data_IF_497041310550
#
_entry.id   IF_497041310550
#
_cell.length_a   1.000
_cell.length_b   1.000
_cell.length_c   1.000
_cell.angle_alpha   90.00
_cell.angle_beta   90.00
_cell.angle_gamma   90.00
#
_symmetry.space_group_name_H-M   'P 1'
#
loop_
_entity.id
_entity.type
_entity.pdbx_description
1 polymer ?
#
# COMPACT_ATOMS: atom_id res chain seq x y z
N UNK A 1 6.73 2.14 1.92
CA UNK A 1 6.34 1.36 3.42
C UNK A 1 5.65 2.33 3.75
N UNK A 2 4.12 1.99 4.69
CA UNK A 2 3.46 2.53 5.48
C UNK A 2 3.93 2.05 7.17
N UNK A 3 4.19 2.79 7.66
CA UNK A 3 4.50 3.18 9.40
C UNK A 3 3.19 3.33 9.99
N UNK A 4 3.07 2.63 10.89
CA UNK A 4 1.16 2.66 12.12
C UNK A 4 1.92 3.15 13.24
N UNK A 5 0.75 4.05 13.79
CA UNK A 5 1.51 4.41 15.49
C UNK A 5 1.90 3.43 16.25
N UNK A 6 1.01 2.42 16.05
CA UNK A 6 1.61 1.04 17.12
C UNK A 6 3.17 0.72 16.70
N UNK A 7 3.79 0.96 15.69
CA UNK A 7 5.39 0.25 15.54
C UNK A 7 5.06 -0.28 14.37
N UNK A 8 3.92 -1.14 14.27
CA UNK A 8 3.99 -1.97 13.03
C UNK A 8 4.22 -1.30 11.78
N UNK A 9 4.38 -1.96 10.60
CA UNK A 9 4.43 -1.29 9.10
C UNK A 9 4.25 -2.58 8.33
N UNK A 10 4.37 -1.95 6.61
CA UNK A 10 3.93 -2.65 5.78
C UNK A 10 4.87 -2.38 4.49
N UNK A 11 5.61 -2.86 3.97
CA UNK A 11 6.18 -2.61 2.58
C UNK A 11 5.13 -2.89 1.58
N UNK A 12 5.14 -2.08 0.43
CA UNK A 12 4.40 -2.45 -0.77
C UNK A 12 4.89 -2.47 -1.70
N UNK A 13 4.75 -2.97 -2.82
CA UNK A 13 5.56 -2.95 -4.40
C UNK A 13 3.86 -3.64 -4.91
N UNK A 14 4.33 -2.29 -6.07
CA UNK A 14 3.19 -2.12 -7.35
C UNK A 14 4.58 -2.52 -8.50
N UNK A 15 4.14 -3.69 -9.02
CA UNK A 15 4.67 -3.83 -10.51
C UNK A 15 4.22 -3.82 -11.16
N UNK A 16 5.07 -3.42 -12.28
CA UNK A 16 4.69 -3.33 -13.88
C UNK A 16 3.95 -4.12 -14.41
N UNK A 17 3.63 -5.37 -14.20
CA UNK A 17 2.36 -6.24 -14.67
C UNK A 17 1.58 -6.00 -14.17
N UNK A 18 0.66 -4.97 -13.45
CA UNK A 18 -0.48 -4.71 -12.02
C UNK A 18 -0.22 -5.25 -11.33
N UNK A 19 1.02 -6.90 -10.39
CA UNK A 19 0.44 -7.19 -9.73
C UNK A 19 1.18 -5.82 -8.14
N UNK A 20 0.46 -6.26 -7.02
CA UNK A 20 0.81 -6.15 -5.95
C UNK A 20 0.96 -6.52 -4.98
N UNK A 21 2.10 -6.57 -4.11
CA UNK A 21 2.33 -7.12 -2.81
C UNK A 21 2.89 -7.23 -1.37
N UNK A 22 2.56 -6.91 -0.49
CA UNK A 22 2.90 -6.60 0.77
C UNK A 22 3.37 -7.03 1.81
N UNK A 23 4.27 -6.95 2.19
CA UNK A 23 4.39 -7.90 3.51
C UNK A 23 4.66 -6.41 4.80
N UNK A 24 3.62 -7.31 6.19
CA UNK A 24 3.89 -6.93 7.43
C UNK A 24 5.06 -7.49 7.98
N UNK A 25 4.72 -6.42 9.18
CA UNK A 25 6.13 -6.59 10.32
C UNK A 25 5.86 -7.66 10.74
N UNK A 26 4.96 -8.37 11.03
CA UNK A 26 4.66 -9.53 11.79
C UNK A 26 4.50 -10.69 10.71
N UNK A 27 4.99 -10.66 9.49
CA UNK A 27 5.62 -11.73 8.87
C UNK A 27 3.92 -12.05 7.88
N UNK A 28 2.94 -11.18 8.16
CA UNK A 28 2.32 -11.57 7.10
C UNK A 28 2.10 -11.00 5.63
N UNK A 29 1.54 -11.73 4.28
CA UNK A 29 1.76 -11.44 3.10
C UNK A 29 -0.04 -10.98 2.62
N UNK A 30 -0.29 -9.94 1.93
CA UNK A 30 -0.88 -9.85 0.76
C UNK A 30 -0.84 -9.47 -0.76
N UNK A 31 -1.51 -9.96 -1.07
CA UNK A 31 -0.93 -9.69 -2.93
C UNK A 31 -2.71 -9.18 -3.32
N UNK A 32 -2.48 -8.45 -4.21
CA UNK A 32 -3.71 -7.93 -5.25
C UNK A 32 -2.93 -7.54 -6.54
N UNK A 33 -4.33 -7.28 -7.43
CA UNK A 33 -4.36 -6.26 -8.32
C UNK A 33 -4.16 -4.64 -8.53
N UNK A 34 -3.15 -4.17 -8.65
CA UNK A 34 -3.09 -2.96 -9.05
C UNK A 34 -3.53 -1.98 -10.34
N UNK A 35 -3.91 -1.13 -10.38
CA UNK A 35 -4.27 -0.13 -11.58
C UNK A 35 -4.93 1.33 -11.42
N UNK A 36 -4.61 2.64 -11.98
CA UNK A 36 -4.55 3.61 -12.47
C UNK A 36 -5.93 3.85 -12.83
N UNK A 37 -6.45 4.98 -12.06
CA UNK A 37 -8.15 5.19 -12.51
C UNK A 37 -8.17 6.50 -12.32
N UNK A 38 -8.14 7.69 -13.13
CA UNK A 38 -7.82 8.82 -13.27
C UNK A 38 -6.69 8.97 -12.11
N UNK A 39 -6.74 10.34 -11.25
CA UNK A 39 -5.52 10.52 -10.07
C UNK A 39 -5.62 9.19 -8.89
N UNK A 40 -5.90 8.63 -9.18
CA UNK A 40 -6.51 6.89 -8.32
C UNK A 40 -5.54 5.97 -8.03
N UNK A 41 -5.09 5.50 -7.10
CA UNK A 41 -4.55 4.39 -7.55
C UNK A 41 -5.21 3.29 -6.68
N UNK A 42 -5.79 2.25 -7.34
CA UNK A 42 -6.99 1.05 -7.17
C UNK A 42 -6.47 -0.41 -6.79
N UNK A 43 -6.78 -0.91 -5.63
CA UNK A 43 -6.69 -2.15 -5.31
C UNK A 43 -7.62 -3.16 -5.77
N UNK A 44 -7.83 -4.43 -6.12
CA UNK A 44 -8.61 -5.38 -6.51
C UNK A 44 -8.01 -6.59 -6.10
N UNK A 45 -8.96 -7.64 -6.13
CA UNK A 45 -8.74 -9.13 -5.86
C UNK A 45 -7.60 -9.16 -4.85
N UNK A 46 -7.85 -8.97 -3.50
CA UNK A 46 -7.14 -8.67 -2.34
C UNK A 46 -7.17 -10.13 -1.66
N UNK A 47 -6.31 -10.62 -1.70
CA UNK A 47 -5.87 -12.08 -0.93
C UNK A 47 -4.53 -12.00 -0.15
N UNK A 48 -5.18 -12.43 1.23
CA UNK A 48 -6.17 -13.20 1.90
C UNK A 48 -7.47 -12.02 1.67
N UNK A 49 -9.14 -12.76 1.78
CA UNK A 49 -10.22 -12.03 1.34
C UNK A 49 -10.11 -10.45 2.27
N UNK A 50 -10.35 -9.45 1.43
CA UNK A 50 -10.24 -8.29 2.72
C UNK A 50 -11.92 -8.51 3.68
N UNK A 51 -12.59 -7.53 3.93
CA UNK A 51 -14.14 -7.22 4.27
C UNK A 51 -14.37 -6.48 2.84
N UNK A 52 -13.16 -5.56 2.35
CA UNK A 52 -13.83 -5.00 1.37
C UNK A 52 -13.21 -5.48 -0.24
N UNK A 53 -14.10 -5.38 -1.62
CA UNK A 53 -13.73 -6.27 -2.63
C UNK A 53 -12.26 -4.73 -3.39
N UNK A 54 -12.23 -3.73 -3.17
CA UNK A 54 -11.90 -2.86 -3.53
C UNK A 54 -11.01 -1.50 -2.59
N UNK A 55 -10.64 -0.84 -2.72
CA UNK A 55 -9.95 -0.02 -2.32
C UNK A 55 -9.15 1.02 -3.29
N UNK A 56 -9.72 2.20 -3.19
CA UNK A 56 -8.81 3.29 -3.83
C UNK A 56 -8.66 4.32 -3.33
N UNK A 57 -7.40 5.01 -3.73
CA UNK A 57 -6.37 6.25 -3.04
C UNK A 57 -5.91 7.14 -3.66
N UNK A 58 -5.77 8.13 -3.69
CA UNK A 58 -5.05 9.33 -4.32
C UNK A 58 -3.49 8.76 -4.66
N UNK A 59 -3.17 9.18 -5.92
CA UNK A 59 -2.00 8.85 -6.18
C UNK A 59 -1.48 10.18 -5.67
N UNK A 60 0.09 9.71 -5.36
CA UNK A 60 1.46 10.64 -4.78
C UNK A 60 2.36 10.46 -5.75
N UNK A 61 2.56 11.75 -6.28
CA UNK A 61 3.94 11.99 -6.34
C UNK A 61 4.60 12.23 -5.36
N UNK A 62 5.78 11.69 -5.60
CA UNK A 62 7.00 11.54 -3.93
C UNK A 62 8.29 11.46 -4.10
N UNK A 63 8.90 11.69 -4.23
CA UNK A 63 10.62 11.30 -4.28
C UNK A 63 11.10 10.26 -3.09
N UNK A 64 12.53 9.63 -3.25
CA UNK A 64 12.40 8.66 -2.50
C UNK A 64 13.21 9.57 -1.01
N UNK A 65 12.51 8.88 0.37
CA UNK A 65 12.83 9.64 1.69
C UNK A 65 11.18 10.49 2.08
N UNK A 66 11.11 11.15 0.78
CA UNK A 66 9.48 11.86 1.18
C UNK A 66 8.76 10.83 1.68
N UNK A 67 8.02 11.84 2.72
CA UNK A 67 6.57 11.01 3.82
C UNK A 67 5.43 12.09 3.87
N UNK A 68 4.86 11.29 3.75
CA UNK A 68 2.97 11.88 3.26
C UNK A 68 2.17 10.79 4.66
N UNK A 69 0.99 11.56 4.86
CA UNK A 69 -0.04 10.93 5.54
C UNK A 69 -1.21 10.35 5.12
N UNK A 70 -1.19 8.95 4.90
CA UNK A 70 -2.46 8.13 4.57
C UNK A 70 -3.59 7.82 5.71
N UNK A 71 -4.23 6.92 5.10
CA UNK A 71 -5.07 5.99 5.76
C UNK A 71 -5.20 4.88 4.81
N UNK A 72 -4.56 3.61 5.34
CA UNK A 72 -5.22 2.08 5.21
C UNK A 72 -6.75 1.55 4.91
N UNK A 73 -7.08 0.18 4.06
CA UNK A 73 -8.30 0.18 4.11
C UNK A 73 -9.59 -0.15 4.69
N UNK A 74 -9.14 0.18 6.16
CA UNK A 74 -9.89 -0.44 7.55
C UNK A 74 -9.95 1.50 8.60
N UNK A 75 -9.12 2.42 7.33
CA UNK A 75 -9.38 3.48 8.15
C UNK A 75 -8.15 4.26 8.71
N UNK A 76 -7.44 3.49 9.11
CA UNK A 76 -6.28 3.48 10.04
C UNK A 76 -5.38 4.57 9.85
N UNK A 77 -4.90 5.46 10.15
CA UNK A 77 -3.67 6.41 10.03
C UNK A 77 -2.28 5.60 9.86
N UNK A 78 -1.86 6.47 8.75
CA UNK A 78 -0.04 5.63 8.01
C UNK A 78 0.67 7.08 8.07
N UNK A 79 1.34 7.01 8.34
CA UNK A 79 3.12 7.69 7.63
C UNK A 79 3.27 7.11 6.69
N UNK A 80 3.41 7.38 5.23
CA UNK A 80 4.26 6.53 4.58
C UNK A 80 5.44 7.20 3.78
N UNK A 81 6.42 5.89 3.45
CA UNK A 81 7.62 6.79 2.67
C UNK A 81 8.24 6.26 1.60
N UNK A 82 8.21 6.65 0.93
CA UNK A 82 8.58 5.99 -0.29
C UNK A 82 10.41 5.97 0.18
N UNK A 83 10.88 4.24 -0.58
CA UNK A 83 11.86 3.88 0.18
C UNK A 83 12.47 2.82 -1.29
N UNK A 84 13.66 3.41 -1.11
CA UNK A 84 14.68 2.95 -2.73
C UNK A 84 14.46 1.37 -2.45
N UNK A 85 14.32 0.81 -4.02
CA UNK A 85 14.54 -0.60 -3.94
C UNK A 85 13.88 -1.56 -3.53
N UNK A 86 13.96 -2.55 -3.64
CA UNK A 86 13.11 -3.97 -2.95
C UNK A 86 13.97 -4.60 -2.22
N UNK A 87 13.60 -4.59 -0.79
CA UNK A 87 14.30 -4.88 0.38
C UNK A 87 12.84 -5.40 1.24
#
# INVERSE_FOLDING_TARGET
>A
MSRYPDGGWVKHWFNPDGSYAAQFSDGRRLSARWSLEGERICLTNMRPNMLIPRFCTTMIDADVGETWQSRDPLGRRVQNILVAGRQ
#
